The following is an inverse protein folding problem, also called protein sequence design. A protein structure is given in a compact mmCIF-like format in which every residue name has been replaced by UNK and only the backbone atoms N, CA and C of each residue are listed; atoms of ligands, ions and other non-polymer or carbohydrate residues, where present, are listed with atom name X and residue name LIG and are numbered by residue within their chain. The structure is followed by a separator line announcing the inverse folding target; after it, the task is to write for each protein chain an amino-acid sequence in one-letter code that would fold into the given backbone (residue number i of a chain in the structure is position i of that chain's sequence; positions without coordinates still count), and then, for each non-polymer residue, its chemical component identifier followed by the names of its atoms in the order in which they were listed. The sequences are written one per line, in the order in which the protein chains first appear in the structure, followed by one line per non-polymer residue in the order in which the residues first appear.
data_IF_048426449856
#
_entry.id   IF_048426449856
#
_cell.length_a   1.000
_cell.length_b   1.000
_cell.length_c   1.000
_cell.angle_alpha   90.00
_cell.angle_beta   90.00
_cell.angle_gamma   90.00
#
_symmetry.space_group_name_H-M   'P 1'
#
loop_
_entity.id
_entity.type
_entity.pdbx_description
1 polymer ?
#
# COMPACT_ATOMS: atom_id res chain seq x y z
N UNK A 1 8.55 -6.83 -5.62
CA UNK A 1 7.61 -7.25 -4.97
C UNK A 1 6.03 -6.37 -5.08
N UNK A 2 6.47 -5.18 -4.58
CA UNK A 2 5.37 -4.49 -4.79
C UNK A 2 4.50 -4.97 -5.75
N UNK A 3 4.62 -4.96 -7.09
CA UNK A 3 4.71 -5.48 -8.50
C UNK A 3 3.82 -6.44 -8.45
N UNK A 4 3.93 -7.44 -7.54
CA UNK A 4 3.17 -8.53 -7.63
C UNK A 4 2.02 -8.70 -6.76
N UNK A 5 2.12 -7.63 -6.02
CA UNK A 5 0.93 -7.77 -4.98
C UNK A 5 -0.29 -6.45 -5.14
N UNK A 6 0.16 -5.65 -5.70
CA UNK A 6 -0.25 -4.14 -5.84
C UNK A 6 -1.26 -4.59 -7.16
N UNK A 7 -2.52 -3.98 -6.87
CA UNK A 7 -2.90 -3.35 -8.43
C UNK A 7 -2.32 -2.82 -9.24
N UNK A 8 -2.02 -2.84 -10.39
CA UNK A 8 -1.51 -2.71 -11.70
C UNK A 8 -1.94 -1.04 -11.83
N UNK A 9 -2.47 -0.72 -11.21
CA UNK A 9 -2.89 0.83 -11.72
C UNK A 9 -2.38 1.82 -10.40
N UNK A 10 -2.68 1.28 -8.97
CA UNK A 10 -1.79 1.90 -7.57
C UNK A 10 -0.38 1.95 -7.65
N UNK A 11 0.64 0.40 -8.86
CA UNK A 11 1.90 0.76 -8.77
C UNK A 11 2.08 1.16 -9.44
N UNK A 12 1.62 1.77 -10.82
CA UNK A 12 2.19 2.22 -12.00
C UNK A 12 2.23 3.85 -11.32
N UNK A 13 1.66 4.11 -10.24
CA UNK A 13 1.08 5.28 -9.91
C UNK A 13 2.18 5.63 -8.78
N UNK A 14 2.74 4.88 -8.18
CA UNK A 14 3.66 5.38 -7.11
C UNK A 14 5.40 4.58 -8.05
N UNK A 15 5.23 4.32 -9.17
CA UNK A 15 6.84 4.02 -9.59
C UNK A 15 6.47 5.05 -10.10
N UNK A 16 5.46 5.53 -11.17
CA UNK A 16 6.21 6.78 -11.94
C UNK A 16 6.49 8.25 -11.07
N UNK A 17 5.44 8.13 -9.55
CA UNK A 17 5.52 9.41 -9.07
C UNK A 17 5.79 9.40 -7.22
N UNK A 18 6.38 8.61 -7.14
CA UNK A 18 7.24 8.69 -5.90
C UNK A 18 8.24 7.76 -5.78
N UNK A 19 9.23 8.56 -4.82
CA UNK A 19 10.26 7.98 -4.73
C UNK A 19 10.85 6.40 -3.75
N UNK A 20 11.00 5.79 -3.48
CA UNK A 20 10.79 5.14 -3.23
C UNK A 20 11.25 4.19 -2.17
N UNK A 21 12.78 5.26 -2.16
CA UNK A 21 13.82 5.74 -1.31
C UNK A 21 13.20 6.54 0.02
N UNK A 22 12.12 7.26 0.02
CA UNK A 22 11.35 8.04 0.81
C UNK A 22 10.23 7.20 1.26
N UNK A 23 9.47 6.60 0.90
CA UNK A 23 8.51 5.56 0.98
C UNK A 23 8.52 4.70 1.78
N UNK A 24 7.93 5.03 3.21
CA UNK A 24 8.03 4.34 4.21
C UNK A 24 6.55 3.33 4.92
N UNK A 25 5.50 3.74 4.24
CA UNK A 25 4.11 2.84 3.98
C UNK A 25 3.48 3.03 3.20
N UNK A 26 2.67 2.18 2.89
CA UNK A 26 1.14 1.97 2.17
C UNK A 26 0.33 1.69 3.21
N UNK A 27 -0.25 2.52 3.79
CA UNK A 27 -1.84 2.23 4.18
C UNK A 27 -2.73 1.79 3.80
N UNK A 28 -3.35 0.58 3.93
CA UNK A 28 -5.01 0.31 3.05
C UNK A 28 -5.49 -0.20 4.09
N UNK A 29 -6.96 0.68 4.20
CA UNK A 29 -7.95 0.36 5.31
C UNK A 29 -9.15 0.41 3.92
N UNK A 30 -10.08 -0.67 4.30
CA UNK A 30 -11.42 -0.81 3.73
C UNK A 30 -12.32 0.17 3.81
N UNK A 31 -12.47 0.82 2.68
CA UNK A 31 -13.48 1.86 2.42
C UNK A 31 -13.03 3.86 2.95
N UNK A 32 -11.47 3.88 3.25
CA UNK A 32 -10.79 4.57 3.56
C UNK A 32 -9.90 4.71 2.60
N UNK A 33 -9.28 6.24 2.16
CA UNK A 33 -8.22 7.16 1.37
C UNK A 33 -7.12 5.69 1.82
N UNK A 34 -6.22 5.82 0.15
CA UNK A 34 -4.96 5.63 0.54
C UNK A 34 -3.83 6.00 1.74
N UNK A 35 -3.54 5.97 2.17
CA UNK A 35 -2.48 6.99 3.07
C UNK A 35 -0.74 6.47 2.60
N UNK A 36 -0.15 7.54 2.09
CA UNK A 36 1.27 7.01 2.23
C UNK A 36 1.98 7.92 3.42
N UNK A 37 3.42 7.13 3.84
CA UNK A 37 3.96 7.79 4.49
C UNK A 37 5.19 7.67 3.94
N UNK A 38 5.72 9.10 3.68
CA UNK A 38 7.17 9.78 2.90
C UNK A 38 7.76 10.26 4.02
N UNK A 39 8.76 10.01 4.13
CA UNK A 39 9.88 10.84 4.85
C UNK A 39 8.99 11.09 5.98
N UNK A 40 8.46 10.39 6.63
CA UNK A 40 7.80 10.69 7.98
C UNK A 40 6.62 11.06 8.16
N UNK A 41 6.26 11.93 6.83
CA UNK A 41 4.67 12.51 6.54
C UNK A 41 3.39 11.82 6.07
N UNK A 42 2.93 11.61 6.31
CA UNK A 42 1.39 10.93 6.06
C UNK A 42 0.85 11.90 4.79
N UNK A 43 0.22 11.47 3.95
CA UNK A 43 -0.40 12.56 2.47
C UNK A 43 -1.06 11.17 1.76
N UNK A 44 -2.40 11.38 1.38
CA UNK A 44 -3.03 10.46 0.42
C UNK A 44 -2.93 10.38 -0.94
N UNK A 45 -2.72 9.37 -1.91
CA UNK A 45 -2.12 8.60 -3.02
C UNK A 45 -3.53 9.44 -3.64
N UNK A 46 -2.94 9.98 -4.91
CA UNK A 46 -3.80 10.09 -5.53
C UNK A 46 -3.69 9.75 -7.11
N UNK A 47 -4.53 9.79 -8.13
CA UNK A 47 -4.60 9.58 -9.73
C UNK A 47 -3.14 9.61 -10.25
N UNK A 48 -2.44 11.18 -9.86
CA UNK A 48 -1.14 11.81 -9.97
C UNK A 48 0.00 12.17 -9.16
N UNK A 49 -0.25 11.44 -8.47
CA UNK A 49 0.84 11.11 -7.21
C UNK A 49 -0.01 11.50 -5.70
N UNK A 50 1.37 12.19 -5.23
CA UNK A 50 0.57 12.35 -3.62
C UNK A 50 -0.50 13.58 -3.94
N UNK A 51 -1.55 13.48 -2.95
CA UNK A 51 -2.38 14.91 -2.95
C UNK A 51 -3.16 14.88 -1.40
N UNK A 52 -3.06 16.44 -1.27
CA UNK A 52 -3.30 16.80 0.36
C UNK A 52 -4.79 16.67 0.10
N UNK A 53 -5.83 16.94 -0.84
CA UNK A 53 -7.38 16.98 -1.13
C UNK A 53 -7.97 15.19 -1.13
N UNK A 54 -8.85 15.52 -0.20
CA UNK A 54 -9.35 14.21 -0.07
C UNK A 54 -10.29 13.67 -1.11
N UNK A 55 -10.56 14.85 -1.92
CA UNK A 55 -11.55 14.65 -3.34
C UNK A 55 -10.94 13.89 -4.30
N UNK A 56 -9.74 14.18 -4.46
CA UNK A 56 -8.78 13.41 -5.13
C UNK A 56 -7.64 12.36 -4.62
N UNK A 57 -8.16 11.92 -3.43
CA UNK A 57 -7.74 10.21 -2.90
C UNK A 57 -8.48 9.14 -3.49
N UNK A 58 -7.91 8.15 -3.86
CA UNK A 58 -7.76 6.76 -3.59
C UNK A 58 -8.05 6.46 -3.01
N UNK A 59 -9.04 5.15 -3.09
CA UNK A 59 -9.66 4.83 -2.03
C UNK A 59 -9.52 3.53 -1.90
N UNK A 60 -9.11 2.49 -1.03
CA UNK A 60 -8.92 0.93 -0.48
C UNK A 60 -10.53 0.74 -0.92
N UNK A 61 -10.29 -0.61 -1.32
CA UNK A 61 -11.60 -1.31 -1.14
C UNK A 61 -11.84 -2.95 0.05
N UNK A 62 -12.32 -3.48 0.25
CA UNK A 62 -12.61 -4.37 1.16
C UNK A 62 -11.72 -5.33 0.10
N UNK A 63 -12.83 -5.53 -1.19
CA UNK A 63 -12.24 -6.52 -2.18
C UNK A 63 -10.64 -6.25 -2.56
N UNK A 64 -10.17 -5.03 -2.85
CA UNK A 64 -8.58 -4.85 -3.61
C UNK A 64 -7.70 -5.46 -1.96
N UNK A 65 -8.40 -5.15 -0.81
CA UNK A 65 -7.75 -5.77 0.36
C UNK A 65 -7.41 -7.02 0.38
N UNK A 66 -8.28 -7.95 -0.08
CA UNK A 66 -8.45 -9.35 -0.11
C UNK A 66 -7.77 -9.89 -1.58
N UNK A 67 -7.28 -9.41 -2.27
CA UNK A 67 -6.45 -9.70 -3.25
C UNK A 67 -5.49 -9.37 -2.91
N UNK A 68 -4.52 -8.27 -2.26
CA UNK A 68 -4.22 -8.04 -2.05
C UNK A 68 -3.27 -9.32 -1.22
N UNK A 69 -3.76 -9.33 -0.16
CA UNK A 69 -3.71 -10.27 1.29
C UNK A 69 -3.88 -11.95 0.27
N UNK A 70 -4.35 -12.31 -0.94
CA UNK A 70 -4.14 -13.62 -1.32
C UNK A 70 -2.76 -13.38 -2.11
N UNK A 71 -2.67 -12.30 -2.77
CA UNK A 71 -1.20 -12.54 -3.70
C UNK A 71 -0.19 -12.17 -2.81
N UNK A 72 0.05 -11.44 -1.58
CA UNK A 72 0.82 -11.63 -0.96
C UNK A 72 1.09 -13.71 -0.48
N UNK A 73 0.31 -14.10 -0.07
CA UNK A 73 0.47 -15.40 0.08
C UNK A 73 0.95 -16.07 -0.76
N UNK A 74 0.61 -15.92 -1.99
CA UNK A 74 0.94 -16.67 -3.41
C UNK A 74 3.04 -16.12 -3.43
N UNK A 75 3.07 -14.78 -3.01
CA UNK A 75 4.61 -14.42 -3.13
C UNK A 75 5.51 -15.30 -2.09
N UNK A 76 5.18 -16.44 -1.22
CA UNK A 76 5.97 -17.16 -0.53
C UNK A 76 6.47 -15.80 0.58
N UNK A 77 5.80 -14.72 0.81
CA UNK A 77 6.32 -13.62 1.75
C UNK A 77 6.41 -14.72 3.21
N UNK A 78 7.40 -14.31 3.91
CA UNK A 78 7.97 -15.22 5.05
C UNK A 78 6.80 -14.85 6.39
N UNK A 79 6.39 -15.70 7.08
CA UNK A 79 4.98 -15.16 8.19
C UNK A 79 4.25 -14.89 8.13
N UNK A 80 3.89 -14.75 6.58
CA UNK A 80 2.60 -13.32 6.17
C UNK A 80 1.80 -13.33 6.78
N UNK A 81 1.14 -14.64 7.34
CA UNK A 81 -0.11 -14.65 8.03
C UNK A 81 0.12 -13.96 9.67
N UNK A 82 0.98 -13.86 10.70
CA UNK A 82 1.84 -13.50 11.40
C UNK A 82 1.65 -11.85 11.18
N UNK A 83 2.15 -11.36 9.86
CA UNK A 83 2.53 -9.74 10.01
C UNK A 83 0.90 -9.38 9.55
N UNK A 84 0.51 -10.30 9.15
CA UNK A 84 -1.12 -9.68 8.73
C UNK A 84 -1.83 -9.88 9.94
N UNK A 85 -1.57 -10.37 11.10
CA UNK A 85 -2.36 -10.33 12.01
C UNK A 85 -1.68 -9.00 12.94
N UNK A 86 -0.41 -8.35 12.72
CA UNK A 86 -0.04 -7.51 13.64
C UNK A 86 -0.39 -6.37 12.69
N UNK A 87 -1.27 -6.24 11.41
CA UNK A 87 -1.34 -5.34 10.59
C UNK A 87 -0.68 -4.56 9.53
N UNK A 88 0.63 -5.38 9.02
CA UNK A 88 1.12 -4.58 7.95
C UNK A 88 2.30 -5.97 7.66
N UNK A 89 2.80 -5.68 6.31
CA UNK A 89 3.48 -6.57 6.01
C UNK A 89 4.89 -5.89 5.59
N UNK A 90 6.04 -6.64 5.97
CA UNK A 90 6.98 -5.61 5.47
C UNK A 90 7.84 -6.58 4.06
N UNK A 91 7.65 -5.33 2.76
CA UNK A 91 8.14 -6.06 2.01
C UNK A 91 10.02 -5.34 1.82
N UNK A 92 9.92 -6.27 0.46
CA UNK A 92 11.60 -5.95 0.20
C UNK A 92 12.02 -4.45 0.33
N UNK A 93 12.75 -3.79 0.73
CA UNK A 93 13.70 -2.95 0.78
C UNK A 93 13.13 -2.10 2.45
N UNK A 94 12.25 -2.51 2.72
CA UNK A 94 11.91 -1.96 4.40
C UNK A 94 10.27 -1.24 4.12
N UNK A 95 9.78 -0.87 3.03
CA UNK A 95 8.57 -0.65 3.12
C UNK A 95 7.38 -1.06 3.76
N UNK A 96 6.76 -0.72 4.27
CA UNK A 96 5.48 -1.17 5.07
C UNK A 96 4.47 -1.19 4.62
N UNK A 97 3.56 -2.27 4.14
CA UNK A 97 2.43 -2.19 3.51
C UNK A 97 1.53 -2.90 5.06
N UNK A 98 0.65 -1.44 5.33
CA UNK A 98 -0.26 -1.89 6.55
C UNK A 98 -1.44 -2.23 5.92
N UNK A 99 -2.26 -3.22 6.43
CA UNK A 99 -3.44 -3.39 6.35
C UNK A 99 -4.08 -3.46 7.50
N UNK A 100 -5.58 -2.63 7.32
CA UNK A 100 -6.35 -2.66 8.72
C UNK A 100 -8.14 -3.05 8.14
N UNK A 101 -8.69 -2.85 8.93
CA UNK A 101 -9.83 -3.02 8.73
C UNK A 101 -10.40 -2.02 8.90
#
# INVERSE_FOLDING_TARGET
MLKEILPDDIYEILRNKINFKSLNEIRLRADKPIVLAIGGQRIFLGGNGTTDNLKEALYASKIMIEDIIFRASECSIYSVNEQIKRGYIVMKGGIRLGIGG
#
